data_IF_743815895852
#
_entry.id   IF_743815895852
#
_cell.length_a   1.000
_cell.length_b   1.000
_cell.length_c   1.000
_cell.angle_alpha   90.00
_cell.angle_beta   90.00
_cell.angle_gamma   90.00
#
_symmetry.space_group_name_H-M   'P 1'
#
loop_
_entity.id
_entity.type
_entity.pdbx_description
1 polymer ?
#
# COMPACT_ATOMS: atom_id res chain seq x y z
N UNK A 1 21.94 25.74 15.85
CA UNK A 1 22.43 25.24 14.46
C UNK A 1 21.41 23.71 14.30
N UNK A 2 20.13 23.78 13.48
CA UNK A 2 19.66 22.59 13.47
C UNK A 2 20.60 21.97 11.98
N UNK A 3 21.04 21.11 12.59
CA UNK A 3 21.49 19.80 11.40
C UNK A 3 19.80 19.66 10.64
N UNK A 4 19.81 20.07 9.34
CA UNK A 4 19.17 19.06 8.52
C UNK A 4 19.88 17.46 8.72
N UNK A 5 18.90 16.92 9.79
CA UNK A 5 19.18 15.00 9.39
C UNK A 5 18.18 14.70 8.14
N UNK A 6 18.84 14.46 6.85
CA UNK A 6 18.20 13.91 5.99
C UNK A 6 18.33 12.38 6.50
N UNK A 7 17.04 12.20 6.10
CA UNK A 7 16.92 10.49 6.29
C UNK A 7 17.14 9.29 5.06
N UNK A 8 17.88 8.75 4.97
CA UNK A 8 17.84 7.75 3.62
C UNK A 8 16.37 6.67 3.71
N UNK A 9 15.68 7.48 2.19
CA UNK A 9 14.44 6.58 1.82
C UNK A 9 15.16 4.92 2.10
N UNK A 10 16.16 4.88 1.87
CA UNK A 10 16.08 2.98 2.03
C UNK A 10 16.50 2.51 3.12
N UNK A 11 16.85 2.94 3.83
CA UNK A 11 16.39 2.93 5.26
C UNK A 11 14.94 2.95 6.08
N UNK A 12 14.13 4.08 5.80
CA UNK A 12 12.74 4.02 5.89
C UNK A 12 11.57 2.50 5.19
N UNK A 13 12.85 2.11 3.65
CA UNK A 13 12.20 0.81 3.18
C UNK A 13 12.12 -0.10 4.01
N UNK A 14 13.55 -0.39 4.36
CA UNK A 14 14.12 -1.54 5.40
C UNK A 14 13.49 -1.36 6.53
N UNK A 15 13.19 -0.77 6.88
CA UNK A 15 11.78 -0.68 8.77
C UNK A 15 10.78 -0.83 8.46
N UNK A 16 9.76 -0.63 7.29
CA UNK A 16 8.34 -0.92 6.77
C UNK A 16 8.92 -2.35 5.94
N UNK A 17 9.39 -3.12 5.62
CA UNK A 17 9.89 -3.87 5.37
C UNK A 17 9.90 -5.13 6.67
N UNK A 18 10.72 -4.82 7.27
CA UNK A 18 10.85 -5.18 8.33
C UNK A 18 9.68 -5.29 9.41
N UNK A 19 8.57 -4.49 9.45
CA UNK A 19 7.43 -4.64 10.07
C UNK A 19 6.42 -5.43 8.93
N UNK A 20 6.40 -5.48 7.95
CA UNK A 20 5.36 -6.22 7.50
C UNK A 20 5.70 -7.79 7.67
N UNK A 21 7.21 -8.16 7.11
CA UNK A 21 8.10 -9.69 7.64
C UNK A 21 7.41 -9.92 9.55
N UNK A 22 7.59 -9.18 10.34
CA UNK A 22 6.86 -9.15 11.58
C UNK A 22 5.67 -9.58 11.38
N UNK A 23 4.65 -8.77 10.82
CA UNK A 23 3.17 -8.79 11.00
C UNK A 23 2.91 -9.79 9.70
N UNK A 24 3.36 -10.76 9.41
CA UNK A 24 3.41 -11.53 8.44
C UNK A 24 3.06 -11.75 7.26
N UNK A 25 2.78 -10.28 6.68
CA UNK A 25 2.53 -9.34 5.39
C UNK A 25 3.11 -10.26 4.45
N UNK A 26 2.83 -11.33 3.85
CA UNK A 26 3.93 -11.20 3.14
C UNK A 26 3.59 -10.95 1.18
N UNK A 27 2.76 -10.97 0.91
CA UNK A 27 2.42 -10.35 -0.09
C UNK A 27 2.83 -8.99 -0.44
N UNK A 28 2.37 -8.14 1.25
CA UNK A 28 2.74 -6.74 0.61
C UNK A 28 4.37 -6.50 0.98
N UNK A 29 4.67 -7.20 1.55
CA UNK A 29 6.27 -7.32 1.51
C UNK A 29 7.25 -8.00 0.17
N UNK A 30 6.59 -9.10 -0.38
CA UNK A 30 7.29 -9.33 -1.95
C UNK A 30 7.15 -8.03 -2.97
N UNK A 31 5.82 -7.76 -3.12
CA UNK A 31 5.62 -6.28 -4.18
C UNK A 31 5.70 -5.25 -3.35
N UNK A 32 6.71 -4.37 -2.52
CA UNK A 32 7.52 -3.62 -2.05
C UNK A 32 8.78 -3.68 -2.22
N UNK A 33 9.72 -4.96 -2.32
CA UNK A 33 11.13 -5.22 -2.50
C UNK A 33 10.84 -5.58 -4.20
N UNK A 34 9.92 -6.04 -4.91
CA UNK A 34 9.94 -6.01 -6.69
C UNK A 34 9.41 -4.10 -6.98
N UNK A 35 8.79 -3.04 -6.22
CA UNK A 35 8.45 -1.99 -7.12
C UNK A 35 10.01 -1.33 -6.16
N UNK A 36 10.72 -1.42 -5.26
CA UNK A 36 11.37 -0.47 -4.34
C UNK A 36 12.92 -0.73 -4.80
N UNK A 37 12.89 -2.06 -5.26
CA UNK A 37 14.69 -2.36 -5.38
C UNK A 37 15.43 -2.92 -4.37
N UNK A 38 14.71 -2.51 -3.21
CA UNK A 38 15.15 -2.45 -1.72
C UNK A 38 14.70 -3.92 -1.17
N UNK A 39 16.19 -4.40 -0.81
CA UNK A 39 15.62 -5.95 0.43
C UNK A 39 16.22 -5.20 1.82
N UNK A 40 15.30 -6.57 2.23
CA UNK A 40 15.70 -6.27 3.93
C UNK A 40 17.34 -6.61 4.25
N UNK A 41 17.70 -7.42 3.48
CA UNK A 41 18.90 -8.57 4.10
C UNK A 41 19.36 -7.77 5.39
N UNK A 42 18.35 -8.43 6.58
CA UNK A 42 18.62 -7.94 7.86
C UNK A 42 18.81 -9.35 8.23
N UNK A 43 19.48 -9.25 9.40
CA UNK A 43 19.55 -10.62 10.34
C UNK A 43 19.46 -9.84 12.07
N UNK A 44 19.26 -11.00 12.90
CA UNK A 44 19.10 -10.19 13.97
C UNK A 44 20.83 -10.31 14.96
N UNK A 45 21.77 -11.13 14.82
CA UNK A 45 23.03 -10.46 15.09
C UNK A 45 23.97 -11.22 13.60
N UNK A 46 24.18 -9.69 12.80
CA UNK A 46 25.64 -10.06 11.96
C UNK A 46 27.02 -10.84 12.84
N UNK A 47 26.71 -11.13 13.98
CA UNK A 47 28.06 -11.75 14.47
C UNK A 47 27.92 -13.29 14.78
N UNK A 48 26.35 -13.02 15.03
CA UNK A 48 25.82 -14.89 15.51
C UNK A 48 26.04 -15.37 14.16
N UNK A 49 25.56 -14.53 13.40
CA UNK A 49 25.64 -15.18 11.90
C UNK A 49 26.43 -15.24 10.89
N UNK A 50 27.82 -14.92 11.36
CA UNK A 50 29.26 -14.63 11.28
C UNK A 50 30.06 -15.86 11.90
N UNK A 51 29.17 -16.01 13.26
CA UNK A 51 30.08 -17.24 14.26
C UNK A 51 29.44 -18.54 13.70
N UNK A 52 28.15 -18.54 12.83
CA UNK A 52 27.51 -19.54 12.70
C UNK A 52 27.99 -20.43 10.78
N UNK A 53 28.55 -19.70 10.50
CA UNK A 53 29.31 -19.53 8.71
C UNK A 53 30.43 -20.19 9.23
N UNK A 54 31.35 -19.59 10.44
CA UNK A 54 32.77 -20.09 11.16
C UNK A 54 32.29 -21.70 11.63
N UNK A 55 31.56 -21.96 12.34
CA UNK A 55 31.27 -23.30 12.67
C UNK A 55 30.86 -23.98 11.79
N UNK A 56 30.45 -23.61 10.52
CA UNK A 56 30.07 -24.72 9.23
C UNK A 56 28.59 -25.16 9.66
N UNK A 57 27.43 -24.60 10.88
CA UNK A 57 25.83 -24.52 10.59
C UNK A 57 25.15 -24.40 9.46
N UNK A 58 25.30 -25.15 7.80
CA UNK A 58 25.06 -24.72 6.85
C UNK A 58 23.28 -24.88 6.87
N UNK A 59 22.52 -25.71 7.63
CA UNK A 59 21.30 -25.99 7.43
C UNK A 59 20.75 -24.18 8.34
N UNK A 60 21.79 -23.55 9.41
CA UNK A 60 21.06 -22.16 9.65
C UNK A 60 21.15 -20.90 8.79
N UNK A 61 22.74 -21.36 7.80
CA UNK A 61 23.10 -20.25 6.72
C UNK A 61 22.41 -20.32 5.90
N UNK A 62 22.40 -21.59 5.24
CA UNK A 62 21.68 -21.71 4.13
C UNK A 62 19.87 -21.29 4.52
N UNK A 63 19.41 -21.64 5.13
CA UNK A 63 18.01 -21.21 5.51
C UNK A 63 17.74 -19.61 5.69
N UNK A 64 18.62 -19.17 6.24
CA UNK A 64 18.93 -17.48 6.38
C UNK A 64 18.88 -16.77 5.12
N UNK A 65 20.09 -16.93 4.17
CA UNK A 65 20.57 -16.72 3.25
C UNK A 65 19.36 -16.86 2.11
N UNK A 66 18.77 -17.69 2.40
CA UNK A 66 17.43 -17.85 0.86
C UNK A 66 16.39 -16.91 1.52
N UNK A 67 15.85 -15.91 2.48
CA UNK A 67 15.26 -15.01 2.68
C UNK A 67 16.34 -13.77 2.31
N UNK A 68 17.14 -13.72 2.45
CA UNK A 68 18.28 -12.54 1.49
C UNK A 68 18.71 -12.59 0.45
N UNK A 69 18.28 -11.11 -0.40
CA UNK A 69 19.54 -11.02 -1.07
C UNK A 69 20.48 -10.77 -1.33
N UNK A 70 21.90 -11.83 -1.61
CA UNK A 70 22.97 -11.48 -1.43
C UNK A 70 23.46 -11.32 -3.36
N UNK A 71 24.56 -10.62 -3.42
CA UNK A 71 25.11 -10.60 -4.34
C UNK A 71 25.48 -12.21 -5.09
N UNK A 72 25.70 -12.43 -5.77
CA UNK A 72 25.62 -13.58 -6.99
C UNK A 72 27.33 -14.12 -6.46
N UNK A 73 28.46 -13.27 -6.21
CA UNK A 73 29.78 -12.91 -6.35
C UNK A 73 29.36 -14.06 -4.83
N UNK A 74 28.93 -13.53 -3.65
CA UNK A 74 28.92 -13.94 -2.05
C UNK A 74 27.88 -14.87 -2.33
N UNK A 75 27.17 -15.68 -2.80
CA UNK A 75 26.55 -16.41 -3.24
C UNK A 75 27.27 -17.87 -3.60
N UNK A 76 27.50 -17.40 -5.05
CA UNK A 76 28.98 -18.62 -5.39
C UNK A 76 29.98 -18.94 -4.56
N UNK A 77 30.78 -17.97 -3.85
CA UNK A 77 32.01 -18.23 -3.06
C UNK A 77 30.98 -19.20 -1.49
N UNK A 78 29.75 -18.95 -1.04
CA UNK A 78 28.80 -19.79 0.09
C UNK A 78 28.59 -21.22 -0.68
N UNK A 79 28.02 -21.30 -1.98
CA UNK A 79 28.04 -22.17 -2.30
C UNK A 79 28.94 -23.61 -2.69
N UNK A 80 30.03 -22.59 -3.02
CA UNK A 80 31.55 -23.08 -3.55
C UNK A 80 31.96 -24.32 -2.11
N UNK A 81 31.76 -23.69 -0.58
CA UNK A 81 32.58 -23.72 0.53
C UNK A 81 31.02 -24.96 1.37
N UNK A 82 30.33 -24.70 0.92
CA UNK A 82 29.02 -26.22 1.13
C UNK A 82 29.40 -26.78 0.41
N UNK A 83 29.60 -27.49 -0.73
CA UNK A 83 29.85 -28.10 -1.77
C UNK A 83 31.10 -29.16 -1.53
N UNK A 84 32.40 -28.22 -1.10
CA UNK A 84 33.66 -28.66 -0.54
C UNK A 84 33.69 -29.23 0.69
N UNK A 85 32.49 -28.88 1.68
CA UNK A 85 32.77 -29.30 2.89
C UNK A 85 31.77 -31.03 2.84
N UNK A 86 30.53 -30.69 2.24
CA UNK A 86 30.07 -31.85 1.34
C UNK A 86 30.84 -32.93 0.89
N UNK A 87 32.07 -32.96 -0.17
CA UNK A 87 32.87 -33.67 -0.42
C UNK A 87 33.65 -34.21 0.73
N UNK A 88 34.37 -33.45 1.95
CA UNK A 88 35.02 -34.09 2.88
C UNK A 88 34.01 -34.59 4.04
N UNK A 89 32.80 -34.87 4.23
CA UNK A 89 31.83 -35.59 4.55
C UNK A 89 31.81 -36.77 4.16
N UNK A 90 32.09 -37.37 2.65
CA UNK A 90 31.92 -38.14 1.67
C UNK A 90 30.68 -38.09 1.38
N UNK A 91 29.72 -37.31 1.08
CA UNK A 91 28.00 -36.79 0.68
C UNK A 91 28.42 -36.45 -0.61
N UNK A 92 28.63 -37.36 -1.28
CA UNK A 92 29.47 -37.21 -2.92
C UNK A 92 28.24 -37.25 -3.60
N UNK A 93 26.85 -38.04 -3.67
CA UNK A 93 25.98 -38.14 -3.73
C UNK A 93 25.20 -36.50 -3.92
N UNK A 94 24.70 -36.16 -2.66
CA UNK A 94 24.44 -35.21 -2.85
C UNK A 94 24.84 -33.95 -3.09
N UNK A 95 26.29 -33.54 -2.97
CA UNK A 95 27.57 -32.71 -3.71
C UNK A 95 27.07 -32.74 -5.20
N UNK A 96 26.69 -33.87 -5.81
CA UNK A 96 26.61 -33.87 -7.13
C UNK A 96 25.11 -33.40 -7.56
N UNK A 97 23.77 -33.91 -6.59
CA UNK A 97 22.84 -33.15 -7.01
C UNK A 97 22.99 -31.38 -6.71
N UNK A 98 23.32 -30.72 -5.27
CA UNK A 98 23.68 -29.52 -5.03
C UNK A 98 24.09 -29.05 -6.59
N UNK A 99 25.16 -29.36 -7.04
CA UNK A 99 25.85 -28.86 -8.32
C UNK A 99 24.96 -29.13 -9.27
N UNK A 100 24.00 -29.53 -9.85
CA UNK A 100 23.08 -29.97 -11.13
C UNK A 100 21.87 -28.93 -10.69
N UNK A 101 21.00 -29.28 -9.64
CA UNK A 101 20.00 -28.71 -9.43
C UNK A 101 19.92 -27.18 -9.25
N UNK A 102 20.89 -26.74 -8.26
CA UNK A 102 20.87 -25.25 -7.96
C UNK A 102 21.00 -24.22 -9.18
N UNK A 103 19.92 -23.35 -8.81
CA UNK A 103 20.25 -22.26 -9.37
C UNK A 103 21.47 -21.14 -9.94
N UNK A 104 21.96 -21.23 -8.78
CA UNK A 104 23.33 -20.53 -8.17
C UNK A 104 24.37 -21.32 -9.10
N UNK A 105 24.51 -22.53 -8.95
CA UNK A 105 25.62 -22.99 -10.12
C UNK A 105 25.14 -23.38 -11.13
N UNK A 106 24.09 -23.39 -11.79
CA UNK A 106 23.76 -22.99 -13.39
C UNK A 106 23.95 -21.36 -13.59
N UNK A 107 23.90 -20.31 -12.72
CA UNK A 107 24.85 -19.35 -12.99
C UNK A 107 26.13 -18.96 -13.31
N UNK A 108 26.57 -20.02 -12.10
CA UNK A 108 28.41 -19.98 -12.06
C UNK A 108 28.69 -20.60 -13.14
N UNK A 109 27.99 -21.60 -13.69
CA UNK A 109 28.78 -22.18 -14.50
C UNK A 109 28.71 -21.41 -16.28
N UNK A 110 28.10 -21.00 -15.98
CA UNK A 110 28.26 -19.39 -17.09
C UNK A 110 29.31 -18.54 -17.28
N UNK A 111 28.79 -17.95 -15.84
CA UNK A 111 30.17 -16.88 -15.75
C UNK A 111 31.30 -17.52 -15.21
N UNK A 112 31.77 -18.60 -15.35
CA UNK A 112 32.53 -19.31 -14.79
C UNK A 112 33.10 -20.69 -14.87
N UNK A 113 32.98 -20.70 -16.41
CA UNK A 113 33.34 -22.54 -17.03
C UNK A 113 34.24 -23.15 -16.31
N UNK A 114 35.81 -22.58 -16.16
CA UNK A 114 36.64 -23.02 -15.48
C UNK A 114 36.85 -23.69 -14.21
N UNK A 115 36.23 -22.66 -13.71
CA UNK A 115 36.33 -23.41 -12.10
C UNK A 115 34.78 -24.12 -11.79
N UNK A 116 34.14 -23.92 -12.67
CA UNK A 116 32.61 -24.87 -12.51
C UNK A 116 33.43 -26.19 -13.07
N UNK A 117 33.77 -26.99 -14.27
CA UNK A 117 34.41 -27.83 -14.43
C UNK A 117 35.73 -28.59 -13.47
N UNK A 118 36.31 -27.79 -12.33
CA UNK A 118 37.17 -28.43 -11.85
C UNK A 118 36.42 -29.04 -10.27
N UNK A 119 35.12 -27.75 -10.12
CA UNK A 119 34.44 -28.71 -9.43
C UNK A 119 33.44 -29.87 -9.60
N UNK A 120 33.01 -30.29 -10.63
CA UNK A 120 33.04 -31.21 -11.39
C UNK A 120 33.81 -32.25 -11.33
N UNK A 121 34.95 -31.69 -11.65
CA UNK A 121 36.63 -32.59 -11.32
C UNK A 121 36.46 -33.50 -10.21
N UNK A 122 36.53 -32.84 -9.14
CA UNK A 122 36.44 -32.47 -7.65
C UNK A 122 35.31 -33.85 -7.09
N UNK A 123 34.02 -33.50 -7.54
CA UNK A 123 33.22 -34.71 -7.23
C UNK A 123 33.34 -35.74 -7.90
N UNK A 124 33.96 -36.08 -8.90
CA UNK A 124 34.57 -37.36 -9.54
C UNK A 124 35.22 -37.96 -9.24
N UNK A 125 36.22 -37.13 -7.91
CA UNK A 125 37.33 -38.37 -7.37
C UNK A 125 36.81 -39.31 -6.68
N UNK A 126 37.61 -40.14 -6.74
CA UNK A 126 37.05 -41.46 -5.71
C UNK A 126 37.14 -40.76 -3.95
N UNK A 127 38.53 -40.52 -4.30
CA UNK A 127 39.19 -39.92 -2.61
C UNK A 127 39.25 -38.43 -2.59
N UNK A 128 39.09 -38.31 -1.43
CA UNK A 128 39.13 -36.56 -0.67
C UNK A 128 40.49 -36.29 -0.56
N UNK A 129 41.22 -35.52 -1.34
CA UNK A 129 42.89 -34.71 -0.92
C UNK A 129 42.67 -33.14 -0.58
N UNK A 130 42.20 -33.01 0.60
CA UNK A 130 42.06 -31.55 1.31
C UNK A 130 43.25 -30.06 0.29
N UNK A 131 43.98 -30.79 0.11
CA UNK A 131 45.14 -29.88 -0.82
C UNK A 131 44.29 -30.15 -2.43
N UNK A 132 43.54 -30.74 -2.70
CA UNK A 132 42.85 -30.34 -4.31
C UNK A 132 42.03 -29.79 -4.33
N UNK A 133 41.13 -29.65 -2.88
CA UNK A 133 40.26 -28.48 -2.54
C UNK A 133 40.23 -27.17 -1.80
N UNK A 134 41.05 -27.30 -1.09
CA UNK A 134 41.21 -25.95 -0.33
C UNK A 134 43.05 -25.17 -1.35
N UNK A 135 43.88 -26.02 -2.03
CA UNK A 135 45.18 -25.72 -2.02
C UNK A 135 46.22 -24.72 -1.31
N UNK A 136 45.93 -23.30 -1.07
CA UNK A 136 47.11 -22.56 -0.35
C UNK A 136 46.24 -21.96 0.45
N UNK A 137 44.51 -22.42 0.67
CA UNK A 137 43.71 -21.70 1.80
C UNK A 137 43.90 -23.03 2.72
N UNK A 138 42.92 -22.61 3.85
CA UNK A 138 42.18 -23.52 5.19
C UNK A 138 40.77 -22.93 5.14
N UNK A 139 40.17 -24.62 5.33
CA UNK A 139 38.35 -24.01 5.86
C UNK A 139 38.68 -22.80 6.32
N UNK A 140 39.31 -22.96 7.45
CA UNK A 140 39.22 -21.67 8.52
C UNK A 140 39.23 -20.37 7.62
N UNK A 141 39.78 -20.33 7.11
CA UNK A 141 40.53 -19.04 6.38
C UNK A 141 39.37 -18.76 5.54
N UNK A 142 38.91 -20.15 4.71
CA UNK A 142 37.61 -19.35 3.42
C UNK A 142 36.60 -19.67 4.48
N UNK A 143 36.31 -20.27 5.75
CA UNK A 143 34.60 -19.56 5.92
C UNK A 143 35.12 -18.20 6.49
N UNK A 144 36.35 -17.50 6.64
CA UNK A 144 36.36 -16.73 7.69
C UNK A 144 36.15 -15.17 6.81
N UNK A 145 36.86 -15.39 5.35
CA UNK A 145 36.48 -14.86 4.15
C UNK A 145 35.33 -14.81 4.15
N UNK A 146 34.48 -15.74 4.35
CA UNK A 146 32.63 -15.69 3.16
C UNK A 146 32.09 -14.86 4.24
N UNK A 147 32.08 -15.30 5.54
CA UNK A 147 31.58 -14.78 6.57
C UNK A 147 31.27 -13.36 6.41
N UNK A 148 32.98 -12.63 6.41
CA UNK A 148 33.40 -11.10 6.30
C UNK A 148 32.53 -10.59 5.29
N UNK A 149 32.33 -11.16 4.11
CA UNK A 149 31.67 -10.98 2.71
C UNK A 149 30.70 -10.94 3.16
N UNK A 150 29.61 -11.65 3.60
CA UNK A 150 28.20 -11.76 3.87
C UNK A 150 28.09 -10.60 5.06
N UNK A 151 28.91 -10.61 5.71
CA UNK A 151 28.43 -9.51 6.93
C UNK A 151 28.66 -7.85 6.17
N UNK A 152 29.45 -8.32 5.08
CA UNK A 152 29.11 -6.14 4.44
C UNK A 152 28.10 -5.80 3.68
N UNK A 153 27.15 -7.42 3.76
CA UNK A 153 26.13 -6.96 3.14
C UNK A 153 24.86 -7.35 3.58
N UNK A 154 25.05 -7.74 4.75
CA UNK A 154 23.90 -7.81 5.91
C UNK A 154 24.02 -6.35 6.70
N UNK A 155 23.00 -6.18 7.45
CA UNK A 155 22.48 -5.08 8.49
C UNK A 155 22.20 -5.84 9.51
N UNK A 156 22.50 -5.60 10.69
CA UNK A 156 21.83 -5.82 12.23
C UNK A 156 20.50 -4.98 12.24
N UNK A 157 19.52 -5.11 12.02
CA UNK A 157 18.58 -4.37 12.50
C UNK A 157 17.49 -5.73 13.71
N UNK A 158 17.64 -4.02 14.67
CA UNK A 158 16.98 -4.88 16.22
C UNK A 158 15.28 -5.36 15.45
N UNK A 159 14.85 -6.16 16.49
CA UNK A 159 13.40 -6.67 16.12
C UNK A 159 12.15 -5.26 16.85
N UNK A 160 11.64 -4.93 16.01
CA UNK A 160 10.24 -3.90 16.25
C UNK A 160 10.94 -2.52 16.01
N UNK A 161 11.96 -2.43 15.36
CA UNK A 161 12.93 -0.95 15.32
C UNK A 161 11.57 -0.41 14.74
N UNK A 162 10.98 -0.41 14.00
CA UNK A 162 9.61 0.79 13.56
C UNK A 162 9.01 1.46 14.23
N UNK A 163 8.84 0.19 15.71
CA UNK A 163 7.30 0.49 16.66
C UNK A 163 8.39 1.30 17.47
N UNK A 164 9.74 0.84 18.15
CA UNK A 164 10.56 1.76 19.13
C UNK A 164 10.70 2.53 18.73
N UNK A 165 10.81 3.20 17.34
CA UNK A 165 11.04 4.33 16.73
C UNK A 165 9.85 5.50 17.03
N UNK A 166 8.90 4.86 16.54
CA UNK A 166 7.59 5.35 16.48
C UNK A 166 6.91 5.75 18.35
N UNK A 167 7.74 4.95 19.19
CA UNK A 167 7.75 4.79 20.41
C UNK A 167 8.58 5.81 21.23
N UNK A 168 9.55 6.16 20.61
CA UNK A 168 10.62 7.45 20.80
C UNK A 168 10.31 8.84 20.22
N UNK A 169 9.70 8.69 19.48
CA UNK A 169 8.91 9.90 18.57
C UNK A 169 7.61 10.82 19.22
N UNK A 170 6.92 9.84 19.76
CA UNK A 170 6.15 9.82 21.15
C UNK A 170 6.50 10.62 22.25
N UNK A 171 7.37 10.14 22.59
CA UNK A 171 8.20 10.50 24.19
C UNK A 171 8.43 11.95 23.97
N UNK A 172 8.88 11.96 22.67
CA UNK A 172 9.50 13.52 22.29
C UNK A 172 8.51 14.35 22.30
N UNK A 173 7.21 14.05 21.68
CA UNK A 173 6.25 14.77 21.35
C UNK A 173 5.74 15.26 22.60
N UNK A 174 5.71 14.17 23.91
CA UNK A 174 5.00 14.35 24.96
C UNK A 174 5.94 15.10 25.91
N UNK A 175 7.42 14.97 25.56
CA UNK A 175 8.23 16.24 26.40
C UNK A 175 8.02 17.40 25.70
N UNK A 176 7.78 17.59 24.25
CA UNK A 176 7.55 19.15 23.83
C UNK A 176 5.96 19.71 24.24
N UNK A 177 5.29 18.48 25.08
CA UNK A 177 4.09 19.52 25.03
C UNK A 177 2.97 19.69 24.08
N UNK A 178 3.52 18.64 22.38
CA UNK A 178 2.94 18.45 21.40
C UNK A 178 1.56 17.47 21.52
N UNK A 179 1.27 16.94 22.84
CA UNK A 179 0.02 16.01 22.65
C UNK A 179 -0.51 16.92 23.38
N UNK A 180 -2.19 16.59 23.35
CA UNK A 180 -3.07 17.24 24.01
C UNK A 180 -3.52 16.22 25.28
N UNK A 181 -3.71 17.02 26.53
CA UNK A 181 -3.90 15.98 27.57
C UNK A 181 -4.99 15.41 27.81
N UNK A 182 -5.21 14.34 27.47
CA UNK A 182 -6.77 13.45 27.69
C UNK A 182 -7.47 12.88 26.39
N UNK A 183 -7.15 13.04 25.51
CA UNK A 183 -7.51 12.52 24.05
C UNK A 183 -7.22 11.35 24.08
N UNK A 184 -7.80 10.44 23.47
CA UNK A 184 -7.71 8.92 22.63
C UNK A 184 -6.40 9.08 22.06
N UNK A 185 -5.25 8.30 22.00
CA UNK A 185 -4.06 8.48 21.27
C UNK A 185 -4.04 8.02 19.99
N UNK A 186 -3.70 9.03 19.35
CA UNK A 186 -3.56 8.77 17.98
C UNK A 186 -1.88 8.97 17.16
N UNK A 187 -1.30 8.25 16.33
CA UNK A 187 0.13 7.82 15.96
C UNK A 187 0.05 9.04 15.21
N UNK A 188 -0.67 9.27 14.19
CA UNK A 188 -0.94 9.90 12.72
C UNK A 188 -1.31 11.76 13.25
N UNK A 189 -1.62 12.21 14.58
CA UNK A 189 -2.15 13.19 14.85
C UNK A 189 -1.19 14.43 14.88
N UNK A 190 0.56 14.40 14.55
CA UNK A 190 1.17 15.50 14.90
C UNK A 190 2.04 15.55 13.45
N UNK A 191 0.93 15.09 12.46
CA UNK A 191 1.60 16.08 11.44
C UNK A 191 0.40 17.14 10.43
N UNK A 192 0.68 18.22 10.90
CA UNK A 192 -0.04 19.49 10.37
C UNK A 192 -1.30 19.48 10.39
N UNK A 193 -2.45 18.60 10.54
CA UNK A 193 -3.77 19.23 9.99
C UNK A 193 -4.21 20.36 11.23
N UNK A 194 -4.04 20.99 10.53
CA UNK A 194 -5.40 22.61 10.70
C UNK A 194 -6.39 21.80 10.16
N UNK A 195 -6.84 21.05 11.02
CA UNK A 195 -8.49 20.30 10.42
C UNK A 195 -9.13 19.81 11.39
N UNK A 196 -10.05 20.13 12.28
CA UNK A 196 -10.98 20.32 13.63
C UNK A 196 -11.30 18.73 13.32
N UNK A 197 -10.76 17.78 13.17
CA UNK A 197 -11.50 16.58 13.59
C UNK A 197 -12.50 16.98 15.04
N UNK A 198 -13.21 17.56 15.24
CA UNK A 198 -13.82 17.60 16.37
C UNK A 198 -14.50 16.46 16.59
N UNK A 199 -14.95 15.90 17.51
CA UNK A 199 -15.94 14.74 18.01
C UNK A 199 -17.06 14.57 17.45
N UNK A 200 -17.75 13.58 17.02
CA UNK A 200 -19.07 13.60 16.74
C UNK A 200 -20.01 13.50 17.48
N UNK A 201 -19.76 15.14 18.18
CA UNK A 201 -20.93 15.74 18.78
C UNK A 201 -22.34 16.01 17.87
N UNK A 202 -23.58 15.36 18.43
CA UNK A 202 -24.79 15.74 17.76
C UNK A 202 -24.87 17.38 17.35
N UNK A 203 -25.35 17.54 15.96
CA UNK A 203 -25.53 19.26 15.78
C UNK A 203 -26.35 19.97 16.61
N UNK A 204 -25.48 21.01 16.97
CA UNK A 204 -26.13 21.14 18.27
C UNK A 204 -26.31 23.39 17.43
N UNK A 205 -25.71 23.32 16.63
CA UNK A 205 -25.96 24.67 15.77
C UNK A 205 -26.34 24.36 14.39
N UNK A 206 -26.68 25.58 13.95
CA UNK A 206 -26.95 25.21 12.14
C UNK A 206 -25.97 26.52 11.63
N UNK A 207 -25.39 25.59 10.64
CA UNK A 207 -23.93 26.30 10.14
C UNK A 207 -24.08 26.92 9.20
N UNK A 208 -24.96 27.22 8.22
CA UNK A 208 -25.41 27.92 7.12
C UNK A 208 -26.71 27.46 6.44
N UNK A 209 -27.63 28.45 6.36
CA UNK A 209 -28.77 28.84 5.80
C UNK A 209 -29.08 29.49 3.81
N UNK A 210 -28.60 28.44 3.14
CA UNK A 210 -29.06 28.52 1.67
C UNK A 210 -30.52 29.38 1.51
N UNK A 211 -30.35 30.50 0.84
CA UNK A 211 -31.62 31.11 0.80
C UNK A 211 -32.04 30.74 -0.70
N UNK A 212 -32.98 30.47 -1.00
CA UNK A 212 -33.52 30.45 -2.68
C UNK A 212 -34.81 31.46 -2.67
N UNK A 213 -34.67 31.81 -4.50
CA UNK A 213 -35.58 32.90 -4.45
C UNK A 213 -36.96 32.43 -4.08
N UNK A 214 -38.30 33.62 -4.09
CA UNK A 214 -39.23 33.57 -3.94
C UNK A 214 -40.38 32.46 -4.73
N UNK A 215 -40.22 32.11 -5.66
CA UNK A 215 -40.55 31.12 -6.92
C UNK A 215 -39.85 29.59 -6.72
N UNK A 216 -38.56 29.72 -6.37
CA UNK A 216 -37.59 27.95 -6.21
C UNK A 216 -37.98 27.63 -4.63
N UNK A 217 -38.49 26.35 -4.64
CA UNK A 217 -38.47 25.80 -3.55
C UNK A 217 -38.04 24.36 -3.69
N UNK A 218 -36.67 24.20 -2.62
CA UNK A 218 -36.05 23.30 -2.55
C UNK A 218 -36.83 22.17 -1.81
N UNK A 219 -37.21 21.04 -2.49
CA UNK A 219 -38.17 19.83 -2.24
C UNK A 219 -36.84 18.55 -1.30
N UNK A 220 -35.34 18.24 -2.33
CA UNK A 220 -34.94 17.43 -1.97
C UNK A 220 -33.36 17.90 -1.85
N UNK A 221 -32.36 17.77 -0.82
CA UNK A 221 -31.32 17.58 -1.05
C UNK A 221 -30.20 16.66 -0.37
N UNK A 222 -28.87 16.68 -1.01
CA UNK A 222 -28.06 15.67 -0.80
C UNK A 222 -26.18 15.92 -0.64
N UNK A 223 -25.54 15.09 0.49
CA UNK A 223 -24.22 15.80 0.43
C UNK A 223 -23.27 14.66 -0.66
N UNK A 224 -22.25 15.35 -1.39
CA UNK A 224 -21.37 14.68 -2.02
C UNK A 224 -20.84 14.08 -0.83
N UNK A 225 -20.58 12.31 -1.26
CA UNK A 225 -19.87 11.42 -0.46
C UNK A 225 -18.61 12.08 -0.20
N UNK A 226 -17.87 12.75 -0.79
CA UNK A 226 -16.04 13.70 -1.20
C UNK A 226 -15.97 14.77 -0.02
N UNK A 227 -17.30 15.08 0.36
CA UNK A 227 -17.99 16.00 0.84
C UNK A 227 -17.59 17.56 0.24
N UNK A 228 -17.28 17.64 -0.85
CA UNK A 228 -17.26 19.03 -1.53
C UNK A 228 -18.27 19.72 -2.16
N UNK A 229 -19.26 18.95 -2.41
CA UNK A 229 -20.59 19.83 -2.62
C UNK A 229 -21.63 19.41 -1.94
N UNK A 230 -22.60 20.41 -2.21
CA UNK A 230 -23.86 19.95 -1.92
C UNK A 230 -25.48 19.92 -2.63
N UNK A 231 -25.77 19.37 -2.75
CA UNK A 231 -27.03 19.30 -4.12
C UNK A 231 -28.27 19.65 -3.53
N UNK A 232 -29.13 20.44 -4.54
CA UNK A 232 -30.45 20.38 -4.02
C UNK A 232 -31.45 20.20 -5.18
N UNK A 233 -32.24 19.63 -5.66
CA UNK A 233 -33.33 20.01 -6.29
C UNK A 233 -35.12 20.31 -5.99
N UNK A 234 -35.19 21.40 -6.80
CA UNK A 234 -36.05 22.23 -6.86
C UNK A 234 -37.15 21.92 -7.51
N UNK A 235 -38.86 22.32 -6.96
CA UNK A 235 -39.64 22.42 -7.50
C UNK A 235 -40.13 22.83 -9.01
N UNK A 236 -39.61 23.92 -9.40
CA UNK A 236 -39.00 24.53 -10.85
C UNK A 236 -38.39 23.62 -11.57
N UNK A 237 -38.01 22.68 -11.18
CA UNK A 237 -37.11 21.59 -12.41
C UNK A 237 -35.47 21.69 -11.76
N UNK A 238 -35.46 22.53 -12.00
CA UNK A 238 -33.43 22.86 -11.65
C UNK A 238 -32.90 21.53 -10.33
N UNK A 239 -31.68 21.80 -10.78
CA UNK A 239 -30.47 20.80 -10.45
C UNK A 239 -29.65 21.85 -9.79
N UNK A 240 -29.56 22.16 -8.26
CA UNK A 240 -28.21 23.42 -7.91
C UNK A 240 -27.08 22.47 -6.66
N UNK A 241 -25.81 22.73 -8.04
CA UNK A 241 -24.82 22.38 -7.08
C UNK A 241 -23.67 24.02 -6.14
N UNK A 242 -24.08 23.56 -4.92
CA UNK A 242 -23.52 24.31 -4.07
C UNK A 242 -22.44 23.75 -3.22
N UNK A 243 -21.33 25.12 -3.11
CA UNK A 243 -20.03 24.75 -1.98
C UNK A 243 -20.30 24.68 -0.69
N UNK A 244 -20.97 23.28 0.39
CA UNK A 244 -21.02 23.55 1.80
C UNK A 244 -20.79 24.27 2.75
N UNK A 245 -19.42 24.59 2.66
CA UNK A 245 -18.97 25.68 3.48
C UNK A 245 -19.02 27.12 3.76
N UNK A 246 -19.52 27.02 2.14
CA UNK A 246 -19.74 28.64 1.89
C UNK A 246 -21.22 28.94 2.16
N UNK A 247 -21.85 27.85 1.50
CA UNK A 247 -23.41 28.16 1.67
C UNK A 247 -23.73 28.91 -0.11
N UNK A 248 -23.12 29.08 -0.65
CA UNK A 248 -22.68 29.50 -2.09
C UNK A 248 -23.33 29.12 -3.55
N UNK A 249 -23.47 29.14 -4.14
CA UNK A 249 -23.53 28.37 -5.39
C UNK A 249 -22.56 28.06 -6.25
N UNK A 250 -22.12 26.78 -6.45
CA UNK A 250 -20.92 26.00 -7.22
C UNK A 250 -20.65 27.44 -8.60
N UNK A 251 -19.52 27.94 -8.51
CA UNK A 251 -19.29 28.69 -9.84
C UNK A 251 -18.39 28.67 -10.71
N UNK A 252 -17.15 27.47 -9.97
CA UNK A 252 -16.16 26.35 -10.20
C UNK A 252 -16.72 25.96 -11.47
N UNK A 253 -18.04 25.43 -11.09
CA UNK A 253 -18.65 24.44 -12.82
C UNK A 253 -19.03 25.33 -13.91
N UNK A 254 -18.76 25.37 -14.83
CA UNK A 254 -19.07 25.97 -15.79
C UNK A 254 -20.17 26.44 -16.20
N UNK A 255 -21.25 25.46 -16.02
CA UNK A 255 -22.34 25.43 -16.49
C UNK A 255 -23.38 26.05 -15.75
N UNK A 256 -22.53 26.06 -14.32
CA UNK A 256 -23.68 26.50 -13.49
C UNK A 256 -23.29 28.44 -13.39
N UNK A 257 -22.37 28.48 -13.79
CA UNK A 257 -21.37 29.55 -14.58
C UNK A 257 -22.10 30.45 -15.50
N UNK A 258 -22.75 29.42 -16.34
CA UNK A 258 -23.03 30.00 -17.43
C UNK A 258 -24.65 29.62 -17.68
N UNK A 259 -25.18 29.85 -16.71
CA UNK A 259 -26.71 29.54 -16.30
C UNK A 259 -27.43 28.26 -17.27
N UNK A 260 -26.53 27.62 -17.31
CA UNK A 260 -27.10 26.35 -18.18
C UNK A 260 -27.02 25.09 -16.91
N UNK A 261 -28.29 25.53 -15.99
CA UNK A 261 -28.45 24.70 -15.11
C UNK A 261 -28.82 23.19 -15.44
N UNK A 262 -28.07 22.06 -15.20
CA UNK A 262 -28.81 21.04 -15.03
C UNK A 262 -30.80 20.96 -14.55
N UNK A 263 -31.34 20.31 -15.70
CA UNK A 263 -33.01 20.46 -15.45
C UNK A 263 -33.59 19.25 -15.74
N UNK A 264 -34.94 19.18 -14.88
CA UNK A 264 -36.02 18.43 -15.52
C UNK A 264 -37.54 19.70 -15.68
N UNK A 265 -38.11 18.59 -16.53
CA UNK A 265 -39.51 19.38 -16.87
C UNK A 265 -40.44 19.74 -16.25
N UNK A 266 -40.39 18.67 -14.90
CA UNK A 266 -40.79 18.78 -13.65
C UNK A 266 -40.54 18.76 -12.17
N UNK A 267 -40.79 18.61 -11.19
CA UNK A 267 -40.66 18.99 -9.85
C UNK A 267 -39.08 18.02 -9.92
N UNK A 268 -38.31 18.06 -9.21
CA UNK A 268 -37.12 17.02 -8.59
C UNK A 268 -37.31 16.90 -7.57
N UNK A 269 -37.72 15.63 -6.84
CA UNK A 269 -38.37 15.52 -5.52
C UNK A 269 -37.51 14.61 -5.36
N UNK A 270 -36.12 13.37 -6.05
CA UNK A 270 -35.45 12.72 -4.98
C UNK A 270 -33.92 13.16 -5.66
N UNK A 271 -32.64 12.91 -5.22
CA UNK A 271 -31.09 13.30 -5.98
C UNK A 271 -30.38 12.43 -5.11
N UNK A 272 -29.72 12.05 -5.50
CA UNK A 272 -28.78 11.05 -4.91
C UNK A 272 -26.92 10.85 -5.65
N UNK A 273 -26.42 11.29 -4.96
CA UNK A 273 -24.67 11.03 -5.84
C UNK A 273 -24.26 9.58 -4.95
N UNK A 274 -23.68 9.34 -6.70
CA UNK A 274 -22.53 7.96 -6.66
C UNK A 274 -21.59 8.12 -5.25
N UNK A 275 -21.04 7.26 -5.37
CA UNK A 275 -19.90 6.81 -4.16
C UNK A 275 -18.51 7.75 -4.37
N UNK A 276 -18.41 7.72 -5.86
CA UNK A 276 -17.51 8.24 -6.58
C UNK A 276 -17.70 10.25 -6.14
N UNK A 277 -18.69 10.55 -5.96
CA UNK A 277 -18.76 11.68 -6.38
C UNK A 277 -18.85 12.59 -7.53
N UNK A 278 -18.49 11.27 -9.07
CA UNK A 278 -18.16 11.63 -10.04
C UNK A 278 -20.25 11.98 -11.04
N UNK A 279 -21.07 11.13 -10.48
CA UNK A 279 -22.30 11.00 -10.93
C UNK A 279 -23.43 11.42 -9.95
N UNK A 280 -24.23 12.16 -10.22
CA UNK A 280 -25.58 12.43 -9.49
C UNK A 280 -27.17 11.88 -10.23
N UNK A 281 -27.36 11.12 -9.83
CA UNK A 281 -29.16 10.55 -10.30
C UNK A 281 -30.23 11.43 -9.20
N UNK A 282 -31.34 11.58 -10.60
CA UNK A 282 -32.14 12.91 -9.95
C UNK A 282 -33.79 12.33 -10.52
N UNK A 283 -34.74 12.45 -9.63
CA UNK A 283 -36.06 11.48 -10.10
C UNK A 283 -37.24 12.57 -10.01
N UNK A 284 -37.75 12.59 -10.67
CA UNK A 284 -38.83 13.66 -11.15
C UNK A 284 -39.72 13.06 -10.90
N UNK A 285 -40.86 14.48 -10.44
CA UNK A 285 -42.40 13.95 -9.80
C UNK A 285 -43.18 12.89 -11.17
N UNK A 286 -43.14 13.30 -12.19
CA UNK A 286 -43.60 12.87 -13.70
C UNK A 286 -43.02 11.32 -13.74
N UNK A 287 -42.06 10.90 -12.82
CA UNK A 287 -41.16 9.17 -12.84
C UNK A 287 -40.11 9.25 -13.88
N UNK A 288 -39.46 10.75 -14.19
CA UNK A 288 -38.29 10.69 -14.71
C UNK A 288 -37.17 10.83 -13.99
N UNK A 289 -36.35 9.44 -14.85
CA UNK A 289 -34.78 9.36 -14.04
C UNK A 289 -33.97 9.80 -14.87
N UNK A 290 -33.11 11.03 -14.65
CA UNK A 290 -31.95 11.21 -15.19
C UNK A 290 -30.50 11.03 -14.37
N UNK A 291 -29.84 10.81 -14.82
CA UNK A 291 -28.02 10.73 -13.95
C UNK A 291 -27.15 11.85 -15.19
N UNK A 292 -27.02 12.40 -14.11
CA UNK A 292 -25.91 13.41 -14.69
C UNK A 292 -24.12 13.33 -14.55
N UNK A 293 -23.37 13.69 -15.32
CA UNK A 293 -21.82 13.53 -14.79
C UNK A 293 -21.64 15.27 -13.94
N UNK A 294 -21.54 15.29 -13.06
CA UNK A 294 -21.48 16.37 -11.79
C UNK A 294 -20.60 17.72 -12.49
N UNK A 295 -19.17 17.00 -12.78
CA UNK A 295 -18.31 18.20 -13.71
C UNK A 295 -18.92 19.00 -14.51
N UNK A 296 -19.34 17.86 -15.73
CA UNK A 296 -19.18 18.91 -16.85
C UNK A 296 -21.12 19.43 -16.50
N UNK A 297 -21.94 18.85 -16.03
CA UNK A 297 -23.51 18.99 -16.04
C UNK A 297 -24.12 18.37 -16.92
N UNK A 298 -23.57 17.52 -17.64
CA UNK A 298 -23.88 16.77 -19.11
C UNK A 298 -24.85 15.76 -18.27
N UNK A 299 -26.51 14.88 -19.10
CA UNK A 299 -26.86 14.42 -18.93
C UNK A 299 -26.47 13.05 -19.57
N UNK A 300 -25.90 12.10 -18.67
CA UNK A 300 -25.47 10.50 -19.29
C UNK A 300 -26.35 9.81 -19.34
N UNK A 301 -27.56 9.83 -18.90
CA UNK A 301 -28.65 8.61 -18.59
C UNK A 301 -30.09 9.41 -18.81
N UNK A 302 -30.96 9.45 -19.61
CA UNK A 302 -32.49 9.56 -19.39
C UNK A 302 -33.18 8.30 -18.99
N UNK A 303 -34.03 8.19 -18.54
CA UNK A 303 -34.98 7.38 -18.34
C UNK A 303 -36.33 7.94 -18.53
N UNK A 304 -37.32 8.35 -19.60
CA UNK A 304 -38.72 8.92 -19.47
C UNK A 304 -39.46 8.14 -18.80
N UNK A 305 -39.22 7.15 -18.80
CA UNK A 305 -40.68 6.20 -17.96
C UNK A 305 -40.01 5.41 -17.06
N UNK A 306 -39.41 5.72 -16.16
CA UNK A 306 -38.44 4.87 -14.98
C UNK A 306 -39.74 4.48 -14.11
N UNK A 307 -40.71 5.15 -14.10
CA UNK A 307 -41.99 4.88 -13.10
C UNK A 307 -43.32 5.63 -13.59
N UNK A 308 -44.54 4.65 -13.30
CA UNK A 308 -45.56 5.47 -14.07
C UNK A 308 -46.22 6.55 -12.22
N UNK A 309 -45.19 6.94 -11.54
CA UNK A 309 -45.98 8.10 -10.67
C UNK A 309 -44.14 8.81 -9.63
N UNK A 310 -44.39 9.58 -9.47
CA UNK A 310 -43.14 10.33 -8.56
C UNK A 310 -42.26 9.49 -7.97
N UNK A 311 -40.78 9.78 -8.10
CA UNK A 311 -39.55 8.69 -7.84
C UNK A 311 -39.21 9.79 -6.34
N UNK A 312 -39.57 8.67 -5.32
CA UNK A 312 -39.68 8.92 -4.10
C UNK A 312 -38.14 8.93 -3.26
N UNK A 313 -37.59 7.79 -3.80
CA UNK A 313 -36.03 7.45 -3.18
C UNK A 313 -35.32 7.14 -4.10
N UNK A 314 -34.27 7.17 -4.48
CA UNK A 314 -32.94 7.06 -5.28
C UNK A 314 -31.74 6.25 -4.12
N UNK A 315 -31.06 5.08 -4.40
CA UNK A 315 -30.20 4.77 -3.78
C UNK A 315 -29.34 4.15 -4.85
N UNK A 316 -27.85 4.33 -4.75
CA UNK A 316 -26.88 3.61 -5.73
C UNK A 316 -25.99 2.37 -4.75
N UNK A 317 -25.97 1.39 -5.56
CA UNK A 317 -25.09 -0.16 -5.05
C UNK A 317 -23.73 0.68 -4.69
N UNK A 318 -23.59 -0.01 -3.27
CA UNK A 318 -21.88 -0.07 -3.22
C UNK A 318 -21.06 0.06 -3.81
N UNK A 319 -21.15 -0.88 -5.40
CA UNK A 319 -19.95 -0.77 -6.73
C UNK A 319 -20.70 0.69 -7.32
N UNK A 320 -21.17 1.11 -6.99
CA UNK A 320 -21.95 2.63 -8.52
C UNK A 320 -22.21 1.47 -9.44
N UNK A 321 -22.97 0.21 -9.57
CA UNK A 321 -23.32 -0.54 -11.10
C UNK A 321 -24.67 -0.65 -11.00
N UNK A 322 -25.43 -0.33 -10.27
CA UNK A 322 -27.02 -0.51 -9.94
C UNK A 322 -27.36 0.71 -9.41
N UNK A 323 -28.95 1.01 -9.34
CA UNK A 323 -29.41 2.08 -9.43
C UNK A 323 -30.74 1.58 -8.89
N UNK A 324 -31.22 1.93 -7.23
CA UNK A 324 -32.48 1.32 -7.01
C UNK A 324 -33.27 2.66 -7.20
N UNK A 325 -34.71 2.03 -7.36
CA UNK A 325 -35.39 3.53 -7.26
C UNK A 325 -36.29 3.31 -6.97
N UNK A 326 -37.43 4.04 -5.85
CA UNK A 326 -38.71 3.39 -5.43
C UNK A 326 -39.80 5.27 -5.54
N UNK A 327 -40.84 4.65 -6.34
CA UNK A 327 -41.81 5.20 -6.85
C UNK A 327 -43.26 5.34 -5.62
N UNK A 328 -44.52 6.24 -6.06
CA UNK A 328 -45.81 6.48 -5.80
C UNK A 328 -46.53 5.22 -6.56
N UNK A 329 -45.80 4.77 -7.18
CA UNK A 329 -46.55 3.49 -8.27
C UNK A 329 -46.43 2.18 -7.65
N UNK A 330 -45.87 2.10 -6.22
CA UNK A 330 -45.93 1.10 -5.16
C UNK A 330 -44.62 0.22 -5.69
N UNK A 331 -44.35 0.59 -6.77
CA UNK A 331 -43.17 -0.53 -6.97
C UNK A 331 -41.28 0.29 -6.67
N UNK A 332 -40.52 -0.62 -6.61
CA UNK A 332 -38.84 -0.53 -6.10
C UNK A 332 -38.58 -1.08 -7.85
N UNK A 333 -37.46 -0.31 -8.16
CA UNK A 333 -36.89 -1.10 -10.06
C UNK A 333 -35.47 -0.87 -9.34
#
# INVERSE_FOLDING_TARGET
MATNLEIDSADVIRLILQFLQESNLTRTLQVLQEETGVYLNSVESVEEFASDVQQGRWDTVLQTVSHCKLQDETLHLLYEQVLCEMLELREVELARCLLRETSVFNQYRLHYPEKFKRLELLCNKPFFDPKDVYEHSTKDRRRAAIAQAIANELQSVPSSRLLTLLGMSLKYQKQKGMLPAGEKFDLFLNAASTGKEGREEFPVAIAKTIKFGSKSHPECAAFSPDGHHLVSGSIDGFVEVWEWTTGQLNKELAYQKEDALMMHESAVVAVEFSRDSEVLATGSQDGQLKVWIVATGQCARKFDRAHDGAITSISFSKDNTHLLTSSFDTTAR
#
